data_IF_749830785383
#
_entry.id   IF_749830785383
#
_cell.length_a   1.000
_cell.length_b   1.000
_cell.length_c   1.000
_cell.angle_alpha   90.00
_cell.angle_beta   90.00
_cell.angle_gamma   90.00
#
_symmetry.space_group_name_H-M   'P 1'
#
loop_
_entity.id
_entity.type
_entity.pdbx_description
1 polymer ?
#
# COMPACT_ATOMS: atom_id res chain seq x y z
N UNK A 1 42.48 -17.98 -61.37
CA UNK A 1 41.56 -16.52 -60.80
C UNK A 1 41.59 -17.45 -59.15
N UNK A 2 42.06 -16.00 -58.75
CA UNK A 2 41.66 -16.30 -56.89
C UNK A 2 40.64 -15.35 -56.22
N UNK A 3 39.27 -16.15 -55.90
CA UNK A 3 38.46 -15.56 -55.22
C UNK A 3 38.98 -15.29 -53.74
N UNK A 4 39.09 -14.12 -53.11
CA UNK A 4 39.39 -13.71 -51.97
C UNK A 4 38.01 -13.65 -51.52
N UNK A 5 37.75 -14.23 -50.60
CA UNK A 5 36.35 -14.37 -49.63
C UNK A 5 36.84 -13.49 -48.27
N UNK A 6 36.33 -12.29 -48.32
CA UNK A 6 36.08 -11.53 -47.69
C UNK A 6 35.34 -11.59 -46.03
N UNK A 7 36.09 -12.22 -45.11
CA UNK A 7 35.16 -12.27 -43.77
C UNK A 7 34.51 -10.93 -43.43
N UNK A 8 33.05 -10.61 -43.16
CA UNK A 8 32.74 -9.48 -42.02
C UNK A 8 32.60 -10.42 -40.59
N UNK A 9 33.53 -9.78 -39.66
CA UNK A 9 33.31 -9.99 -38.39
C UNK A 9 32.74 -8.95 -37.89
N UNK A 10 31.23 -8.90 -37.33
CA UNK A 10 30.09 -8.22 -37.02
C UNK A 10 30.69 -8.03 -35.26
N UNK A 11 31.06 -7.22 -34.82
CA UNK A 11 31.39 -6.64 -33.23
C UNK A 11 30.24 -6.47 -32.50
N UNK A 12 29.67 -7.15 -32.04
CA UNK A 12 28.33 -6.69 -31.12
C UNK A 12 28.65 -6.11 -30.14
N UNK A 13 28.49 -4.94 -29.91
CA UNK A 13 29.58 -3.91 -28.70
C UNK A 13 27.83 -4.14 -28.28
N UNK A 14 27.74 -4.92 -26.70
CA UNK A 14 27.25 -5.15 -25.36
C UNK A 14 27.16 -3.87 -24.43
N UNK A 15 26.12 -2.67 -24.69
CA UNK A 15 26.55 -1.43 -23.92
C UNK A 15 25.69 -2.04 -22.76
N UNK A 16 26.02 -2.50 -21.96
CA UNK A 16 25.41 -2.52 -20.55
C UNK A 16 25.18 -1.32 -20.00
N UNK A 17 24.02 -1.27 -19.96
CA UNK A 17 23.46 0.35 -19.09
C UNK A 17 23.55 -0.23 -18.20
N UNK A 18 24.71 0.17 -17.45
CA UNK A 18 24.27 0.72 -15.87
C UNK A 18 23.82 1.58 -15.18
N UNK A 19 22.71 0.48 -15.15
CA UNK A 19 21.81 1.67 -13.85
C UNK A 19 22.73 2.24 -12.69
N UNK A 20 22.04 3.25 -12.43
CA UNK A 20 22.77 4.17 -10.94
C UNK A 20 23.04 3.30 -10.05
N UNK A 21 24.59 2.87 -9.59
CA UNK A 21 24.45 2.76 -7.91
C UNK A 21 24.55 3.90 -7.06
N UNK A 22 23.76 4.89 -7.56
CA UNK A 22 23.85 6.12 -6.76
C UNK A 22 22.26 6.18 -5.64
N UNK A 23 21.08 5.11 -6.30
CA UNK A 23 20.21 4.96 -4.95
C UNK A 23 20.36 4.35 -3.85
N UNK A 24 21.43 3.77 -3.77
CA UNK A 24 21.55 3.39 -1.92
C UNK A 24 21.79 3.68 -0.84
N UNK A 25 22.86 5.18 -1.17
CA UNK A 25 23.47 5.67 -0.06
C UNK A 25 22.51 6.26 1.00
N UNK A 26 21.19 7.00 0.40
CA UNK A 26 20.41 7.43 1.41
C UNK A 26 19.18 6.05 2.01
N UNK A 27 18.88 4.95 1.59
CA UNK A 27 18.21 4.69 2.34
C UNK A 27 19.45 2.92 2.83
N UNK A 28 20.70 3.02 3.11
CA UNK A 28 21.43 2.60 4.05
C UNK A 28 21.96 3.13 4.98
N UNK A 29 23.25 2.46 5.69
CA UNK A 29 23.79 2.89 7.10
C UNK A 29 22.31 3.21 8.09
N UNK A 30 21.66 2.25 8.49
CA UNK A 30 20.25 2.47 9.65
C UNK A 30 21.05 2.68 11.17
N UNK A 31 20.50 3.97 11.34
CA UNK A 31 20.33 3.61 12.87
C UNK A 31 20.71 2.45 13.80
N UNK A 32 21.40 1.69 14.87
CA UNK A 32 21.09 0.75 15.38
C UNK A 32 19.49 0.38 15.86
N UNK A 33 18.49 -0.78 15.78
CA UNK A 33 17.32 -1.07 15.72
C UNK A 33 16.38 -0.49 14.87
N UNK A 34 17.10 0.34 13.50
CA UNK A 34 16.05 0.83 12.71
C UNK A 34 16.21 0.47 11.16
N UNK A 35 16.62 -0.90 11.12
CA UNK A 35 16.77 -1.29 9.72
C UNK A 35 15.70 -1.69 9.48
N UNK A 36 15.48 -1.54 8.07
CA UNK A 36 13.91 -2.20 7.90
C UNK A 36 13.86 -3.24 7.56
N UNK A 37 14.78 -4.66 7.28
CA UNK A 37 14.98 -5.49 7.31
C UNK A 37 14.53 -6.02 8.46
N UNK A 38 15.25 -5.77 9.79
CA UNK A 38 15.00 -6.24 11.07
C UNK A 38 13.52 -6.02 11.57
N UNK A 39 12.89 -4.69 11.62
CA UNK A 39 11.81 -4.68 11.78
C UNK A 39 10.72 -5.04 11.08
N UNK A 40 10.28 -5.27 9.44
CA UNK A 40 9.89 -5.70 8.95
C UNK A 40 9.99 -7.09 9.17
N UNK A 41 10.58 -8.11 9.78
CA UNK A 41 10.89 -9.48 10.18
C UNK A 41 10.21 -9.44 11.40
N UNK A 42 10.29 -8.49 12.47
CA UNK A 42 9.96 -8.43 14.05
C UNK A 42 7.86 -8.54 13.57
N UNK A 43 7.70 -7.27 12.73
CA UNK A 43 6.58 -7.18 12.54
C UNK A 43 5.65 -8.23 11.98
N UNK A 44 6.21 -8.67 10.95
CA UNK A 44 5.58 -9.93 9.90
C UNK A 44 5.59 -10.93 11.26
N UNK A 45 6.64 -11.70 11.85
CA UNK A 45 6.68 -12.83 13.15
C UNK A 45 5.14 -12.18 13.80
N UNK A 46 4.99 -11.26 14.64
CA UNK A 46 4.46 -10.92 15.22
C UNK A 46 3.07 -10.55 14.88
N UNK A 47 2.63 -10.44 13.38
CA UNK A 47 1.40 -10.90 13.01
C UNK A 47 1.25 -12.36 12.87
N UNK A 48 1.88 -13.08 12.38
CA UNK A 48 2.01 -14.42 12.39
C UNK A 48 1.58 -14.85 13.72
N UNK A 49 1.62 -14.23 14.61
CA UNK A 49 1.68 -14.71 16.18
C UNK A 49 0.33 -14.18 16.73
N UNK A 50 -0.04 -13.20 16.12
CA UNK A 50 -1.36 -12.18 16.94
C UNK A 50 -2.64 -13.47 16.08
N UNK A 51 -3.45 -13.38 16.92
CA UNK A 51 -4.92 -13.91 16.65
C UNK A 51 -5.26 -13.18 15.33
N UNK A 52 -6.65 -13.65 14.68
CA UNK A 52 -7.74 -12.69 14.13
C UNK A 52 -8.24 -11.46 15.16
N UNK A 53 -8.21 -10.53 14.77
CA UNK A 53 -8.61 -9.05 15.82
C UNK A 53 -10.47 -8.39 14.92
N UNK A 54 -11.26 -7.92 15.85
CA UNK A 54 -12.14 -7.28 15.49
C UNK A 54 -11.87 -5.84 15.99
N UNK A 55 -11.14 -5.28 14.88
CA UNK A 55 -10.56 -4.25 14.98
C UNK A 55 -10.11 -3.69 16.44
N UNK A 56 -9.25 -4.57 17.49
CA UNK A 56 -8.91 -4.58 18.87
C UNK A 56 -10.12 -4.50 19.62
N UNK A 57 -11.31 -4.99 19.23
CA UNK A 57 -12.23 -4.61 20.50
C UNK A 57 -12.32 -6.43 20.88
N UNK A 58 -12.66 -6.50 22.30
CA UNK A 58 -12.74 -7.59 22.77
C UNK A 58 -13.53 -8.83 22.46
N UNK A 59 -14.22 -8.55 21.75
CA UNK A 59 -15.18 -9.68 20.87
C UNK A 59 -14.64 -10.47 19.73
N UNK A 60 -15.00 -11.64 19.76
CA UNK A 60 -14.08 -12.53 18.43
C UNK A 60 -14.80 -11.71 17.37
N UNK A 61 -13.50 -11.61 16.17
CA UNK A 61 -14.12 -11.11 15.01
C UNK A 61 -14.82 -12.17 13.92
N UNK A 62 -15.70 -11.56 13.35
CA UNK A 62 -16.65 -12.41 12.48
C UNK A 62 -16.61 -12.47 11.08
N UNK A 63 -15.64 -12.16 10.77
CA UNK A 63 -14.46 -11.67 9.11
C UNK A 63 -13.06 -11.33 10.12
N UNK A 64 -12.16 -11.77 8.56
CA UNK A 64 -10.81 -11.36 8.38
C UNK A 64 -11.60 -9.40 8.27
N UNK A 65 -10.46 -8.67 8.79
CA UNK A 65 -10.93 -7.06 8.52
C UNK A 65 -9.71 -6.42 7.86
N UNK A 66 -10.34 -5.74 7.10
CA UNK A 66 -9.19 -4.79 6.08
C UNK A 66 -8.24 -4.56 6.57
N UNK A 67 -8.06 -3.94 7.87
CA UNK A 67 -6.68 -3.84 8.15
C UNK A 67 -5.58 -5.21 8.42
N UNK A 68 -6.22 -6.25 8.78
CA UNK A 68 -5.61 -7.47 9.09
C UNK A 68 -5.19 -7.93 7.50
N UNK A 69 -6.18 -7.98 6.53
CA UNK A 69 -5.81 -8.31 5.09
C UNK A 69 -4.81 -7.46 4.70
N UNK A 70 -4.48 -6.13 4.40
CA UNK A 70 -3.31 -4.79 4.47
C UNK A 70 -2.58 -5.24 5.07
N UNK A 71 -2.40 -5.83 6.29
CA UNK A 71 -0.98 -6.49 7.02
C UNK A 71 -0.67 -7.74 6.95
N UNK A 72 -1.16 -8.53 6.57
CA UNK A 72 -1.19 -9.89 5.52
C UNK A 72 -0.33 -9.53 4.49
N UNK A 73 -1.10 -8.83 3.41
CA UNK A 73 -0.07 -8.50 2.20
C UNK A 73 1.11 -8.34 2.14
N UNK A 74 0.92 -7.41 3.49
CA UNK A 74 2.60 -6.37 3.49
C UNK A 74 3.69 -7.46 4.28
N UNK A 75 3.20 -8.07 5.01
CA UNK A 75 3.69 -9.44 5.31
C UNK A 75 4.35 -10.90 4.22
N UNK A 76 3.56 -10.63 2.94
CA UNK A 76 3.27 -11.13 2.55
C UNK A 76 5.03 -11.15 1.47
N UNK A 77 4.15 -9.80 1.06
CA UNK A 77 5.28 -9.14 0.21
C UNK A 77 6.31 -8.63 0.41
N UNK A 78 6.29 -8.34 2.15
CA UNK A 78 8.14 -8.29 2.56
C UNK A 78 8.69 -9.80 2.56
N UNK A 79 8.06 -11.20 3.54
CA UNK A 79 8.76 -11.82 3.31
C UNK A 79 8.90 -13.11 1.86
N UNK A 80 8.62 -12.24 0.48
CA UNK A 80 9.29 -12.37 -0.38
C UNK A 80 10.64 -11.59 -0.63
N UNK A 81 10.30 -10.30 -0.41
CA UNK A 81 11.31 -9.07 -0.65
C UNK A 81 13.02 -9.52 0.04
N UNK A 82 12.41 -10.39 1.23
CA UNK A 82 13.58 -10.44 2.10
C UNK A 82 13.80 -12.06 1.91
N UNK A 83 13.24 -12.90 0.99
CA UNK A 83 13.61 -14.00 0.70
C UNK A 83 13.32 -14.79 1.75
N UNK A 84 12.24 -14.63 2.74
CA UNK A 84 12.40 -15.34 4.63
C UNK A 84 11.01 -16.40 4.05
N UNK A 85 12.20 -17.82 4.01
CA UNK A 85 11.29 -19.10 3.71
C UNK A 85 10.59 -19.14 4.99
N UNK A 86 10.63 -19.27 5.77
CA UNK A 86 10.44 -19.09 7.42
C UNK A 86 9.10 -18.08 7.72
N UNK A 87 8.76 -17.16 7.11
CA UNK A 87 7.59 -16.12 7.02
C UNK A 87 7.17 -16.67 6.02
N UNK A 88 7.17 -16.68 4.88
CA UNK A 88 6.26 -17.06 4.03
C UNK A 88 5.68 -18.47 4.15
N UNK A 89 6.37 -19.70 4.90
CA UNK A 89 5.77 -20.91 5.38
C UNK A 89 4.38 -20.46 6.35
N UNK A 90 4.96 -19.47 7.68
CA UNK A 90 4.24 -18.87 8.52
C UNK A 90 2.71 -18.24 8.27
N UNK A 91 3.03 -17.38 7.03
CA UNK A 91 1.44 -16.61 6.70
C UNK A 91 0.89 -17.29 6.14
N UNK A 92 1.36 -18.32 4.77
CA UNK A 92 0.64 -19.64 4.65
C UNK A 92 -0.31 -20.37 5.02
N UNK A 93 0.51 -21.04 6.88
CA UNK A 93 -0.08 -21.75 7.49
C UNK A 93 -1.30 -20.98 8.34
N UNK A 94 -1.08 -19.58 8.59
CA UNK A 94 -1.68 -18.41 9.07
C UNK A 94 -3.67 -18.78 7.90
N UNK A 95 -3.02 -18.92 6.79
CA UNK A 95 -4.31 -19.27 5.62
C UNK A 95 -4.92 -20.10 6.03
N UNK A 96 -4.03 -21.40 6.15
CA UNK A 96 -4.98 -22.79 5.85
C UNK A 96 -6.23 -22.80 6.31
N UNK A 97 -6.67 -22.40 7.50
CA UNK A 97 -7.39 -22.90 8.30
C UNK A 97 -8.89 -22.11 7.98
N UNK A 98 -8.73 -21.22 7.16
CA UNK A 98 -10.06 -20.55 6.00
C UNK A 98 -10.26 -21.30 4.78
N UNK A 99 -9.50 -22.72 4.78
CA UNK A 99 -10.30 -23.67 3.94
C UNK A 99 -10.55 -24.50 4.76
N UNK A 100 -11.04 -24.25 5.97
CA UNK A 100 -11.85 -25.33 6.68
C UNK A 100 -12.50 -24.89 7.92
N UNK A 101 -12.28 -25.20 9.43
CA UNK A 101 -12.90 -24.40 10.37
C UNK A 101 -12.87 -22.95 10.26
N UNK A 102 -12.09 -21.96 10.03
CA UNK A 102 -12.37 -20.71 10.05
C UNK A 102 -13.28 -20.13 8.67
N UNK A 103 -13.45 -20.77 7.86
CA UNK A 103 -14.76 -20.89 6.90
C UNK A 103 -14.90 -19.49 7.03
N UNK A 104 -15.70 -19.24 7.52
CA UNK A 104 -17.02 -18.64 8.02
C UNK A 104 -16.18 -17.09 8.10
N UNK A 105 -14.62 -17.05 9.04
CA UNK A 105 -13.83 -15.37 8.83
C UNK A 105 -14.10 -14.97 7.50
N UNK A 106 -14.43 -15.69 5.78
CA UNK A 106 -13.87 -15.11 4.55
C UNK A 106 -15.01 -14.50 4.63
N UNK A 107 -14.24 -13.05 4.24
CA UNK A 107 -15.69 -11.79 4.18
C UNK A 107 -16.55 -12.09 2.83
N UNK A 108 -17.75 -11.60 2.95
CA UNK A 108 -18.73 -11.54 1.94
C UNK A 108 -18.56 -10.58 1.30
N UNK A 109 -17.90 -10.27 -0.14
CA UNK A 109 -17.38 -9.45 -1.10
C UNK A 109 -18.82 -8.74 -1.53
N UNK A 110 -19.31 -8.33 -0.82
CA UNK A 110 -20.58 -7.17 -1.55
C UNK A 110 -20.46 -5.63 -0.97
N UNK A 111 -19.21 -5.45 -0.05
CA UNK A 111 -18.40 -4.44 0.21
C UNK A 111 -17.35 -3.67 0.36
N UNK A 112 -16.33 -2.47 -0.24
CA UNK A 112 -15.22 -2.52 -0.58
C UNK A 112 -14.77 -3.38 0.31
N UNK A 113 -14.59 -2.88 1.93
CA UNK A 113 -14.10 -3.52 3.16
C UNK A 113 -14.11 -4.46 3.41
N UNK A 114 -14.67 -5.81 2.49
CA UNK A 114 -14.80 -7.24 2.85
C UNK A 114 -14.13 -7.73 0.98
N UNK A 115 -14.63 -6.98 0.14
CA UNK A 115 -14.06 -7.75 -1.02
C UNK A 115 -12.49 -7.64 -0.92
N UNK A 116 -11.75 -6.12 -0.70
CA UNK A 116 -10.29 -6.43 -0.51
C UNK A 116 -9.38 -7.26 0.40
N UNK A 117 -10.07 -8.43 0.73
CA UNK A 117 -9.79 -9.68 1.55
C UNK A 117 -9.04 -10.64 0.35
N UNK A 118 -9.50 -10.46 -1.18
CA UNK A 118 -8.89 -11.01 -2.26
C UNK A 118 -7.42 -10.74 -2.16
N UNK A 119 -6.84 -9.77 -2.25
CA UNK A 119 -5.66 -8.76 -2.13
C UNK A 119 -4.86 -10.09 -2.04
N UNK A 120 -4.81 -11.19 -0.81
CA UNK A 120 -4.38 -12.28 0.41
C UNK A 120 -4.26 -13.29 -0.82
N UNK A 121 -5.22 -13.84 -0.76
CA UNK A 121 -4.97 -15.30 -1.83
C UNK A 121 -4.27 -15.14 -3.56
N UNK A 122 -4.50 -13.82 -3.98
CA UNK A 122 -3.92 -12.92 -4.99
C UNK A 122 -2.61 -13.39 -4.72
N UNK A 123 -1.97 -12.69 -3.39
CA UNK A 123 -0.55 -12.61 -3.35
C UNK A 123 -0.06 -13.75 -3.15
N UNK A 124 -0.85 -14.87 -2.65
CA UNK A 124 -0.26 -16.05 -2.05
C UNK A 124 0.04 -16.66 -3.23
N UNK A 125 -1.36 -16.72 -4.21
CA UNK A 125 -0.98 -17.23 -5.69
C UNK A 125 0.18 -16.87 -6.10
N UNK A 126 0.30 -15.30 -6.73
CA UNK A 126 1.78 -14.97 -7.36
C UNK A 126 2.69 -15.94 -6.74
N UNK A 127 2.96 -15.55 -5.84
CA UNK A 127 4.20 -16.86 -5.22
C UNK A 127 4.06 -17.74 -5.16
N UNK A 128 2.91 -18.34 -5.28
CA UNK A 128 2.91 -20.13 -5.12
C UNK A 128 2.47 -21.01 -6.38
N UNK A 129 1.49 -20.40 -6.83
CA UNK A 129 0.82 -20.86 -8.08
C UNK A 129 0.03 -21.66 -7.78
N UNK A 130 0.00 -22.15 -6.69
CA UNK A 130 -1.53 -23.01 -6.44
C UNK A 130 -2.64 -22.39 -6.73
N UNK A 131 -3.89 -23.02 -7.47
CA UNK A 131 -4.76 -22.66 -8.36
C UNK A 131 -5.96 -22.57 -7.34
N UNK A 132 -5.58 -23.08 -5.83
CA UNK A 132 -6.91 -22.69 -5.09
C UNK A 132 -7.11 -21.32 -4.70
N UNK A 133 -6.00 -20.93 -4.69
CA UNK A 133 -5.97 -19.05 -4.14
C UNK A 133 -6.31 -17.96 -5.06
N UNK A 134 -5.85 -18.68 -6.30
CA UNK A 134 -6.36 -18.08 -7.49
C UNK A 134 -8.12 -17.91 -7.59
N UNK A 135 -8.17 -19.02 -7.72
CA UNK A 135 -9.69 -19.30 -7.95
C UNK A 135 -10.36 -18.20 -7.06
N UNK A 136 -10.02 -18.26 -5.53
CA UNK A 136 -10.62 -17.53 -4.36
C UNK A 136 -10.45 -16.29 -4.82
N UNK A 137 -9.36 -15.68 -4.84
CA UNK A 137 -9.07 -13.97 -5.10
C UNK A 137 -9.43 -13.25 -6.35
N UNK A 138 -10.02 -14.04 -7.69
CA UNK A 138 -10.29 -14.45 -8.49
C UNK A 138 -11.94 -13.99 -8.69
N UNK A 139 -12.10 -14.63 -7.85
CA UNK A 139 -13.87 -14.69 -7.61
C UNK A 139 -14.37 -13.37 -6.82
N UNK A 140 -13.76 -13.06 -6.30
CA UNK A 140 -14.25 -11.46 -5.54
C UNK A 140 -13.91 -10.65 -6.04
N UNK A 141 -12.42 -10.14 -6.97
CA UNK A 141 -11.74 -9.44 -8.06
C UNK A 141 -12.94 -9.07 -9.25
N UNK A 142 -13.86 -10.31 -9.48
CA UNK A 142 -14.74 -10.57 -10.61
C UNK A 142 -16.17 -9.82 -9.97
N UNK A 143 -16.38 -10.14 -8.95
CA UNK A 143 -17.58 -9.84 -8.22
C UNK A 143 -17.42 -8.36 -7.91
N UNK A 144 -16.63 -7.40 -7.58
CA UNK A 144 -16.24 -6.35 -7.80
C UNK A 144 -16.57 -5.76 -8.93
N UNK A 145 -16.76 -6.20 -9.64
CA UNK A 145 -17.37 -5.63 -11.30
C UNK A 145 -18.18 -5.88 -11.71
N UNK A 146 -19.13 -6.79 -10.68
CA UNK A 146 -20.11 -7.91 -11.19
C UNK A 146 -21.11 -6.83 -12.12
N UNK A 147 -21.73 -6.08 -11.63
CA UNK A 147 -23.01 -5.05 -11.65
C UNK A 147 -22.21 -3.18 -11.80
N UNK A 148 -21.26 -3.19 -12.89
CA UNK A 148 -20.25 -1.86 -12.65
C UNK A 148 -21.79 -0.62 -13.27
N UNK A 149 -21.63 0.52 -13.22
CA UNK A 149 -22.19 1.97 -12.89
C UNK A 149 -22.23 1.79 -14.38
N UNK A 150 -22.77 2.97 -15.09
CA UNK A 150 -23.35 3.21 -16.56
C UNK A 150 -22.06 4.21 -17.16
N UNK A 151 -21.14 4.42 -15.96
CA UNK A 151 -19.82 4.99 -16.21
C UNK A 151 -18.63 3.90 -16.16
N UNK A 152 -19.02 2.82 -15.92
CA UNK A 152 -17.88 1.89 -15.67
C UNK A 152 -17.20 1.43 -14.38
N UNK A 153 -17.57 2.24 -13.58
CA UNK A 153 -16.96 1.93 -11.71
C UNK A 153 -17.81 1.12 -11.24
N UNK A 154 -16.82 0.69 -9.90
CA UNK A 154 -17.42 -0.31 -9.54
C UNK A 154 -18.85 -0.29 -8.83
N UNK A 155 -19.78 -0.87 -8.42
CA UNK A 155 -21.27 -0.92 -7.80
C UNK A 155 -20.65 -0.45 -6.05
N UNK A 156 -19.66 -1.06 -6.00
CA UNK A 156 -18.87 -0.77 -4.72
C UNK A 156 -18.29 0.58 -4.53
N UNK A 157 -18.18 1.43 -5.27
CA UNK A 157 -17.34 2.97 -5.27
C UNK A 157 -18.30 3.64 -4.45
N UNK A 158 -18.04 4.80 -3.19
CA UNK A 158 -18.53 5.12 -2.87
C UNK A 158 -18.15 6.75 -2.66
N UNK A 159 -17.22 7.14 -2.97
CA UNK A 159 -16.19 8.23 -2.94
C UNK A 159 -16.25 8.60 -1.58
N UNK A 160 -15.68 7.23 -0.52
CA UNK A 160 -14.70 7.27 -0.11
C UNK A 160 -13.01 7.57 -0.06
N UNK A 161 -11.91 8.32 0.50
CA UNK A 161 -11.21 8.09 0.06
C UNK A 161 -10.43 7.02 0.20
N UNK A 162 -10.68 6.40 1.02
CA UNK A 162 -9.80 4.67 1.52
C UNK A 162 -10.42 3.52 0.32
N UNK A 163 -11.62 4.22 -0.43
CA UNK A 163 -12.02 3.30 -1.70
C UNK A 163 -10.62 3.31 -2.74
N UNK A 164 -9.78 4.29 -2.94
CA UNK A 164 -8.57 4.49 -3.75
C UNK A 164 -7.94 3.71 -3.21
N UNK A 165 -7.29 2.91 -2.11
CA UNK A 165 -6.74 1.85 -2.00
C UNK A 165 -7.48 0.45 -2.09
N UNK A 166 -8.42 0.54 -1.33
CA UNK A 166 -9.49 -1.31 -1.32
C UNK A 166 -9.91 -1.89 -2.59
N UNK A 167 -10.35 -0.31 -3.41
CA UNK A 167 -10.94 -1.10 -4.87
C UNK A 167 -10.01 -1.49 -5.71
N UNK A 168 -8.54 -0.71 -5.75
CA UNK A 168 -7.94 -0.91 -6.47
C UNK A 168 -6.85 -1.88 -6.21
N UNK A 169 -6.26 -1.98 -4.83
CA UNK A 169 -5.61 -2.94 -5.09
C UNK A 169 -6.03 -4.51 -5.51
N UNK A 170 -7.14 -4.82 -5.30
CA UNK A 170 -8.13 -6.28 -5.42
C UNK A 170 -7.84 -6.25 -7.05
N UNK A 171 -8.38 -5.38 -7.76
CA UNK A 171 -8.08 -5.14 -9.23
C UNK A 171 -6.46 -5.23 -9.74
N UNK A 172 -5.50 -4.47 -9.13
CA UNK A 172 -4.26 -4.62 -9.32
C UNK A 172 -3.77 -5.98 -9.19
N UNK A 173 -3.85 -6.36 -7.81
CA UNK A 173 -3.30 -8.00 -7.63
C UNK A 173 -3.92 -9.12 -8.26
N UNK A 174 -5.31 -9.10 -9.37
CA UNK A 174 -5.82 -9.92 -10.21
C UNK A 174 -5.16 -9.46 -11.53
N UNK A 175 -4.87 -8.58 -11.57
CA UNK A 175 -4.20 -8.33 -12.71
C UNK A 175 -2.58 -8.85 -12.64
N UNK A 176 -1.81 -8.82 -11.52
CA UNK A 176 -0.85 -9.08 -11.47
C UNK A 176 -0.71 -11.05 -11.48
N UNK A 177 -1.54 -11.33 -11.00
CA UNK A 177 -2.05 -12.75 -10.79
C UNK A 177 -2.16 -13.54 -12.39
N UNK A 178 -3.12 -12.74 -13.52
CA UNK A 178 -3.59 -13.29 -14.01
C UNK A 178 -2.69 -12.48 -15.76
N UNK A 179 -2.58 -11.32 -15.94
CA UNK A 179 -1.67 -10.58 -16.81
C UNK A 179 -3.24 -10.12 -17.60
N UNK A 180 -4.20 -10.01 -17.03
CA UNK A 180 -5.57 -9.79 -18.06
C UNK A 180 -5.71 -8.10 -17.39
N UNK A 181 -5.44 -7.51 -18.43
CA UNK A 181 -5.69 -6.06 -19.12
C UNK A 181 -6.84 -5.57 -18.01
N UNK A 182 -8.01 -5.96 -18.23
CA UNK A 182 -9.53 -5.75 -17.85
C UNK A 182 -9.33 -5.17 -16.18
N UNK A 183 -8.81 -5.66 -15.42
CA UNK A 183 -8.14 -5.36 -14.30
C UNK A 183 -7.44 -4.40 -13.93
N UNK A 184 -6.60 -4.20 -14.58
CA UNK A 184 -5.79 -2.85 -14.34
C UNK A 184 -6.34 -2.26 -15.07
N UNK A 185 -7.05 -1.94 -16.60
CA UNK A 185 -8.21 -0.78 -16.53
C UNK A 185 -9.39 -0.42 -15.20
N UNK A 186 -9.79 -1.35 -15.11
CA UNK A 186 -10.85 -0.94 -13.97
C UNK A 186 -10.17 -0.16 -12.86
N UNK A 187 -9.10 -0.39 -12.13
CA UNK A 187 -8.48 0.38 -11.40
C UNK A 187 -7.68 1.50 -11.75
N UNK A 188 -7.39 1.86 -12.84
CA UNK A 188 -7.28 2.68 -13.70
C UNK A 188 -8.09 3.93 -13.43
N UNK A 189 -9.28 3.16 -14.54
CA UNK A 189 -11.00 4.68 -14.35
C UNK A 189 -10.92 4.86 -12.75
N UNK A 190 -11.41 3.94 -11.83
CA UNK A 190 -11.28 4.28 -10.74
C UNK A 190 -10.95 5.53 -9.64
N UNK A 191 -8.87 4.97 -9.81
CA UNK A 191 -8.51 5.94 -9.19
C UNK A 191 -8.44 7.16 -10.08
N UNK A 192 -8.82 7.27 -11.14
CA UNK A 192 -8.64 8.43 -12.44
C UNK A 192 -9.78 9.08 -12.15
N UNK A 193 -11.05 8.76 -12.04
CA UNK A 193 -12.07 8.92 -11.03
C UNK A 193 -12.02 9.95 -9.66
N UNK A 194 -11.91 9.10 -9.21
CA UNK A 194 -11.41 9.88 -7.45
C UNK A 194 -10.19 10.64 -7.89
N UNK A 195 -9.18 10.94 -8.46
CA UNK A 195 -8.75 12.16 -7.88
C UNK A 195 -9.21 13.22 -9.28
N UNK A 196 -10.19 13.32 -9.94
CA UNK A 196 -10.85 14.39 -10.56
C UNK A 196 -12.13 14.87 -9.31
N UNK A 197 -12.87 13.97 -8.43
CA UNK A 197 -13.74 14.16 -7.63
C UNK A 197 -13.12 14.79 -6.25
N UNK A 198 -11.93 14.45 -5.89
CA UNK A 198 -11.41 14.52 -4.47
C UNK A 198 -10.22 15.39 -4.10
N UNK A 199 -9.60 14.84 -5.11
CA UNK A 199 -8.22 16.10 -5.17
C UNK A 199 -8.28 17.55 -5.31
N UNK A 200 -7.99 18.32 -3.74
CA UNK A 200 -7.93 19.50 -4.14
C UNK A 200 -6.91 20.44 -4.64
N UNK A 201 -7.21 21.78 -4.74
CA UNK A 201 -5.89 22.63 -5.37
C UNK A 201 -4.71 22.42 -4.89
N UNK A 202 -4.72 21.93 -3.60
CA UNK A 202 -3.56 22.01 -2.56
C UNK A 202 -2.80 20.59 -2.76
N UNK A 203 -3.43 19.85 -3.41
CA UNK A 203 -2.75 18.16 -3.45
C UNK A 203 -3.72 17.21 -3.09
N UNK A 204 -3.77 17.43 -1.87
CA UNK A 204 -4.35 16.78 -0.62
C UNK A 204 -5.69 16.18 -0.96
N UNK A 205 -6.30 15.31 -0.28
CA UNK A 205 -7.69 14.73 -0.71
C UNK A 205 -8.80 15.24 0.71
N UNK A 206 -10.08 15.59 0.13
CA UNK A 206 -11.20 15.21 1.11
C UNK A 206 -11.58 14.19 1.57
N UNK A 207 -12.60 14.07 2.47
CA UNK A 207 -12.60 12.69 3.41
C UNK A 207 -13.50 11.98 2.25
N UNK A 208 -14.49 12.77 1.73
CA UNK A 208 -15.50 12.56 0.87
C UNK A 208 -15.89 14.05 0.66
N UNK A 209 -16.41 14.14 -0.72
CA UNK A 209 -17.03 15.19 -1.36
C UNK A 209 -17.99 16.40 -1.07
N UNK A 210 -18.34 15.44 0.49
CA UNK A 210 -19.35 16.74 1.70
C UNK A 210 -18.62 16.38 2.94
N UNK A 211 -17.26 16.11 2.92
CA UNK A 211 -16.05 15.98 4.24
C UNK A 211 -15.05 16.48 3.58
N UNK A 212 -15.07 18.06 3.84
CA UNK A 212 -13.87 18.78 3.30
C UNK A 212 -12.83 18.51 4.79
N UNK A 213 -12.23 17.47 5.18
CA UNK A 213 -10.97 17.52 6.37
C UNK A 213 -9.81 16.53 5.04
N UNK A 214 -8.74 16.84 5.54
CA UNK A 214 -7.24 16.01 5.06
C UNK A 214 -7.06 15.20 5.99
N UNK A 215 -8.09 14.02 6.23
CA UNK A 215 -7.78 13.11 7.15
C UNK A 215 -6.61 12.33 6.91
N UNK A 216 -5.86 11.82 7.89
CA UNK A 216 -4.06 11.42 7.44
C UNK A 216 -3.73 9.82 6.77
N UNK A 217 -4.61 9.43 7.77
CA UNK A 217 -5.07 8.16 7.30
C UNK A 217 -5.79 7.56 5.52
N UNK A 218 -6.68 8.57 5.40
CA UNK A 218 -7.37 8.57 4.20
C UNK A 218 -6.73 9.11 3.08
N UNK A 219 -5.72 10.22 3.41
CA UNK A 219 -4.70 10.63 2.61
C UNK A 219 -3.38 9.63 2.21
N UNK A 220 -3.75 8.84 3.47
CA UNK A 220 -2.44 7.96 3.63
C UNK A 220 -3.12 6.82 2.60
N UNK A 221 -4.18 5.73 2.46
CA UNK A 221 -5.00 5.22 1.04
C UNK A 221 -4.57 5.41 0.02
N UNK A 222 -4.71 6.51 -0.16
CA UNK A 222 -4.46 7.43 -1.17
C UNK A 222 -2.91 7.30 -2.02
N UNK A 223 -2.21 7.94 -1.12
CA UNK A 223 -0.61 7.65 -1.58
C UNK A 223 -0.17 6.33 -1.76
N UNK A 224 -0.64 5.55 -0.93
CA UNK A 224 -0.44 4.28 -0.83
C UNK A 224 -1.41 3.32 -2.16
N UNK A 225 -2.29 3.66 -2.41
CA UNK A 225 -3.03 3.45 -3.83
C UNK A 225 -2.13 4.15 -4.88
N UNK A 226 -2.02 5.05 -5.29
CA UNK A 226 -1.79 5.38 -6.36
C UNK A 226 0.10 5.26 -7.15
N UNK A 227 1.01 4.98 -5.26
CA UNK A 227 1.97 4.20 -5.46
C UNK A 227 1.77 2.80 -5.98
N UNK A 228 1.07 2.10 -5.93
CA UNK A 228 1.07 0.75 -5.71
C UNK A 228 0.29 0.26 -7.21
N UNK A 229 -0.72 1.52 -7.92
CA UNK A 229 -1.25 1.65 -9.34
C UNK A 229 0.14 1.88 -10.35
N UNK A 230 0.58 3.04 -9.38
CA UNK A 230 2.22 3.57 -10.84
C UNK A 230 3.22 2.22 -11.09
N UNK A 231 3.03 1.32 -10.03
CA UNK A 231 4.63 0.59 -10.02
C UNK A 231 3.56 -0.28 -11.40
N UNK A 232 2.46 -0.84 -11.71
CA UNK A 232 2.18 -1.87 -12.61
C UNK A 232 1.57 -0.79 -13.63
N UNK A 233 0.85 0.28 -13.64
CA UNK A 233 0.56 0.88 -14.94
C UNK A 233 1.41 1.10 -15.84
N UNK A 234 1.34 0.61 -17.14
CA UNK A 234 2.32 1.20 -18.02
C UNK A 234 2.38 2.08 -18.45
N UNK A 235 3.63 2.29 -19.02
CA UNK A 235 4.28 4.17 -19.35
C UNK A 235 3.12 4.60 -20.71
N UNK A 236 2.52 4.04 -21.08
CA UNK A 236 1.77 4.50 -22.74
C UNK A 236 0.10 4.43 -22.20
N UNK A 237 -0.55 3.62 -20.88
CA UNK A 237 -1.64 3.64 -20.07
C UNK A 237 -2.31 5.00 -20.63
N UNK A 238 -2.89 5.27 -20.92
CA UNK A 238 -4.08 6.92 -20.70
C UNK A 238 -4.05 7.12 -19.28
N UNK A 239 -4.42 6.57 -18.38
CA UNK A 239 -4.87 7.34 -17.19
C UNK A 239 -3.32 6.88 -16.39
N UNK A 240 -2.04 6.88 -17.04
CA UNK A 240 -0.58 6.96 -16.39
C UNK A 240 -0.34 8.75 -15.61
N UNK A 241 -0.81 9.45 -17.24
CA UNK A 241 -0.18 10.71 -16.86
C UNK A 241 -1.06 11.26 -15.93
N UNK A 242 -2.02 11.52 -15.71
CA UNK A 242 -2.99 12.11 -14.92
C UNK A 242 -2.92 11.58 -13.55
N UNK A 243 -2.70 9.97 -13.28
CA UNK A 243 -1.94 9.64 -11.93
C UNK A 243 -1.44 9.67 -11.35
N UNK A 244 0.45 10.24 -12.10
CA UNK A 244 0.96 10.84 -12.29
C UNK A 244 1.42 12.32 -11.38
N UNK A 245 0.93 13.02 -12.32
CA UNK A 245 0.55 14.68 -11.74
C UNK A 245 -0.12 14.38 -10.84
N UNK A 246 -1.25 13.51 -10.08
CA UNK A 246 -1.95 13.87 -8.93
C UNK A 246 -1.12 13.27 -7.76
N UNK A 247 -0.24 12.42 -8.21
CA UNK A 247 0.73 11.45 -7.29
C UNK A 247 1.79 12.79 -6.93
N UNK A 248 1.86 13.31 -8.00
CA UNK A 248 3.29 14.27 -7.93
C UNK A 248 3.04 15.50 -6.73
N UNK A 249 1.48 15.75 -6.82
CA UNK A 249 1.01 17.23 -6.45
C UNK A 249 1.04 16.92 -5.42
N UNK A 250 0.15 15.94 -4.96
CA UNK A 250 0.04 15.29 -3.43
C UNK A 250 1.72 14.86 -2.78
N UNK A 251 2.44 14.59 -2.89
CA UNK A 251 3.62 14.42 -2.45
C UNK A 251 4.46 15.72 -2.31
N UNK A 252 4.34 16.71 -3.08
CA UNK A 252 4.56 17.99 -3.16
C UNK A 252 3.73 18.62 -1.26
N UNK A 253 3.06 18.41 -1.13
CA UNK A 253 2.44 19.11 -0.15
C UNK A 253 2.58 18.47 1.14
N UNK A 254 2.47 16.59 0.96
CA UNK A 254 3.04 15.90 2.08
C UNK A 254 4.47 16.17 2.49
N UNK A 255 5.37 16.62 1.73
CA UNK A 255 6.44 16.78 1.93
C UNK A 255 6.37 18.22 2.75
N UNK A 256 5.68 19.41 2.27
CA UNK A 256 5.32 20.66 2.82
C UNK A 256 4.82 20.58 4.36
N UNK A 257 3.72 19.73 4.94
CA UNK A 257 3.49 19.24 6.14
C UNK A 257 4.22 18.31 7.00
N UNK A 258 5.15 17.99 6.71
CA UNK A 258 6.28 16.43 7.47
C UNK A 258 6.73 17.66 8.57
N UNK A 259 6.21 17.25 10.06
CA UNK A 259 6.50 17.47 11.07
C UNK A 259 8.15 17.54 10.97
N UNK A 260 8.93 18.47 12.43
CA UNK A 260 10.42 18.57 12.57
C UNK A 260 10.84 17.10 12.78
N UNK A 261 9.76 16.25 13.96
CA UNK A 261 10.00 14.81 13.85
C UNK A 261 10.30 13.36 13.13
N UNK A 262 9.27 13.99 11.68
CA UNK A 262 9.36 13.00 10.37
C UNK A 262 8.13 12.87 10.41
N UNK A 263 7.11 13.27 11.58
CA UNK A 263 5.53 12.40 11.22
C UNK A 263 4.62 13.72 10.89
N UNK A 264 3.69 12.83 10.16
CA UNK A 264 2.86 14.08 10.13
C UNK A 264 1.03 13.81 11.29
N UNK A 265 0.53 14.56 11.12
CA UNK A 265 -0.67 14.94 12.03
C UNK A 265 -2.17 14.21 11.59
N UNK A 266 -2.90 13.96 12.67
CA UNK A 266 -4.35 12.96 11.95
C UNK A 266 -5.02 14.09 11.15
N UNK A 267 -5.01 15.18 11.16
CA UNK A 267 -5.70 16.36 10.05
C UNK A 267 -4.29 17.17 9.83
N UNK A 268 -4.09 16.41 8.23
CA UNK A 268 -2.64 17.11 7.96
C UNK A 268 -2.37 18.49 8.18
N UNK A 269 -3.46 19.55 7.66
CA UNK A 269 -3.10 21.03 8.02
C UNK A 269 -3.24 21.54 9.63
N UNK A 270 -3.78 20.66 10.10
CA UNK A 270 -3.75 21.02 11.45
C UNK A 270 -2.95 20.49 12.51
N UNK A 271 -2.01 21.38 12.57
CA UNK A 271 -0.78 21.35 13.89
C UNK A 271 -0.98 20.95 15.00
N UNK A 272 -1.97 21.11 15.57
CA UNK A 272 -2.88 21.17 16.99
C UNK A 272 -3.27 19.57 17.35
N UNK A 273 -3.83 18.70 15.79
CA UNK A 273 -4.10 17.39 16.48
C UNK A 273 -2.93 16.70 16.56
N UNK A 274 -3.08 15.20 16.89
CA UNK A 274 -1.97 14.47 17.54
C UNK A 274 -1.57 14.13 16.02
N UNK A 275 0.52 13.23 16.17
CA UNK A 275 0.98 12.90 15.41
C UNK A 275 0.73 11.71 14.78
N UNK A 276 -0.03 11.13 13.86
CA UNK A 276 -0.63 9.96 13.15
C UNK A 276 0.57 8.91 12.62
N UNK A 277 0.67 7.89 12.96
CA UNK A 277 1.59 7.21 12.73
C UNK A 277 1.40 5.80 10.95
N UNK A 278 0.21 5.56 11.19
CA UNK A 278 -0.57 4.88 10.54
C UNK A 278 -0.33 5.77 8.71
N UNK A 279 -0.72 7.30 8.55
CA UNK A 279 -0.64 7.33 7.67
C UNK A 279 0.70 8.30 7.69
N UNK A 280 1.30 8.69 8.24
CA UNK A 280 3.03 8.52 8.41
C UNK A 280 3.54 7.80 7.97
N UNK A 281 3.40 6.62 7.93
CA UNK A 281 3.82 5.00 7.20
C UNK A 281 3.38 4.94 6.24
N UNK A 282 2.09 5.27 5.23
CA UNK A 282 1.99 4.70 4.12
C UNK A 282 2.13 6.19 2.86
N UNK A 283 2.50 7.61 3.61
CA UNK A 283 3.49 8.53 3.07
C UNK A 283 4.99 8.45 2.93
N UNK A 284 5.67 7.74 4.05
CA UNK A 284 6.97 7.05 3.87
C UNK A 284 6.94 6.03 2.44
N UNK A 285 6.18 5.19 2.90
CA UNK A 285 5.66 4.24 1.54
C UNK A 285 5.83 4.99 0.25
N UNK A 286 5.08 5.59 -0.03
CA UNK A 286 4.73 6.33 -0.93
C UNK A 286 6.23 6.91 -1.39
N UNK A 287 6.33 7.67 -0.90
CA UNK A 287 8.06 8.74 -1.10
C UNK A 287 9.27 7.92 -1.43
N UNK A 288 9.24 6.47 -0.56
CA UNK A 288 10.11 5.51 -0.90
C UNK A 288 9.86 4.72 -2.32
N UNK A 289 8.98 4.39 -2.54
CA UNK A 289 8.80 4.22 -3.82
C UNK A 289 8.52 5.16 -4.91
N UNK A 290 8.36 6.52 -4.75
CA UNK A 290 8.59 7.06 -5.81
C UNK A 290 10.05 7.83 -5.95
N UNK A 291 10.93 7.67 -5.32
CA UNK A 291 12.07 8.04 -5.09
C UNK A 291 12.63 7.23 -5.81
N UNK A 292 12.92 5.40 -5.50
CA UNK A 292 13.11 4.58 -6.57
C UNK A 292 12.79 4.28 -7.14
N UNK A 293 11.84 4.48 -8.04
CA UNK A 293 11.20 4.83 -9.49
C UNK A 293 11.69 5.81 -9.68
N UNK A 294 12.48 7.03 -9.29
CA UNK A 294 12.40 8.37 -10.09
C UNK A 294 11.51 9.25 -10.79
N UNK A 295 9.89 9.05 -9.68
CA UNK A 295 9.06 9.82 -10.11
C UNK A 295 8.95 10.82 -8.97
N UNK A 296 9.92 10.93 -7.76
CA UNK A 296 10.15 12.12 -7.10
C UNK A 296 11.71 12.55 -7.00
N UNK A 297 11.83 14.08 -7.05
CA UNK A 297 13.35 14.02 -6.47
C UNK A 297 13.48 13.63 -5.58
N UNK A 298 15.36 12.87 -5.55
CA UNK A 298 16.39 11.93 -4.66
C UNK A 298 15.99 13.34 -3.57
N UNK A 299 16.88 14.21 -4.13
CA UNK A 299 17.32 15.17 -3.25
C UNK A 299 16.82 15.56 -1.60
N UNK A 300 15.08 15.72 -2.39
CA UNK A 300 14.13 16.19 -1.64
C UNK A 300 13.07 15.22 -0.72
N UNK A 301 12.70 13.85 -1.58
CA UNK A 301 12.15 13.11 -0.75
C UNK A 301 12.84 11.83 -1.00
N UNK A 302 13.82 11.73 -0.82
CA UNK A 302 14.48 10.53 0.16
C UNK A 302 14.75 10.83 2.01
N UNK A 303 15.54 11.76 1.55
CA UNK A 303 15.58 12.61 3.32
C UNK A 303 14.54 12.61 4.10
N UNK A 304 13.31 13.20 3.04
CA UNK A 304 11.93 13.80 3.87
C UNK A 304 11.71 11.84 4.35
N UNK A 305 11.58 11.15 3.03
CA UNK A 305 11.34 9.21 3.56
C UNK A 305 12.03 8.76 4.34
N UNK A 306 12.83 9.04 4.95
CA UNK A 306 14.23 8.52 6.08
C UNK A 306 13.83 8.84 6.97
N UNK A 307 13.45 10.47 7.32
CA UNK A 307 12.95 10.86 8.18
C UNK A 307 11.82 10.21 8.90
N UNK A 308 10.89 10.15 7.87
CA UNK A 308 9.40 9.64 8.24
C UNK A 308 9.92 8.08 8.85
N UNK A 309 10.49 7.22 8.27
CA UNK A 309 11.18 6.04 8.75
C UNK A 309 11.36 6.01 10.55
N UNK A 310 12.40 6.75 10.10
CA UNK A 310 12.94 7.07 11.70
C UNK A 310 12.07 7.79 12.51
N UNK A 311 11.52 8.29 12.79
CA UNK A 311 10.18 9.08 13.14
C UNK A 311 9.29 7.61 13.70
N UNK A 312 8.73 7.26 12.81
CA UNK A 312 8.24 5.95 13.02
C UNK A 312 8.80 4.78 14.18
N UNK A 313 10.02 4.56 14.16
CA UNK A 313 10.71 4.12 14.88
C UNK A 313 10.39 4.07 16.56
N UNK A 314 10.19 5.52 16.46
CA UNK A 314 10.34 5.92 18.09
C UNK A 314 8.55 5.29 18.78
N UNK A 315 7.75 5.15 17.66
CA UNK A 315 6.39 4.78 18.13
C UNK A 315 6.54 3.17 17.96
N UNK A 316 7.20 2.92 17.61
CA UNK A 316 7.62 1.26 17.95
C UNK A 316 7.77 0.58 19.25
N UNK A 317 6.72 -0.60 19.74
CA UNK A 317 7.15 -0.93 20.90
C UNK A 317 7.75 -2.33 21.41
N UNK A 318 8.69 -2.53 22.09
CA UNK A 318 9.31 -3.72 22.48
C UNK A 318 8.71 -5.24 21.46
N UNK A 319 7.22 -5.44 21.89
CA UNK A 319 6.47 -6.45 21.17
C UNK A 319 6.39 -6.31 19.95
N UNK A 320 6.20 -5.19 19.02
CA UNK A 320 6.06 -4.82 17.67
C UNK A 320 5.05 -4.12 17.38
N UNK A 321 4.35 -3.74 18.67
CA UNK A 321 3.25 -2.63 18.93
C UNK A 321 3.29 -1.32 18.53
N UNK A 322 2.38 -0.49 17.49
CA UNK A 322 2.84 0.55 16.96
C UNK A 322 1.72 1.40 17.61
N UNK A 323 2.15 2.23 18.22
CA UNK A 323 1.55 3.77 19.06
C UNK A 323 0.78 4.72 17.81
N UNK A 324 0.12 5.48 18.42
CA UNK A 324 -0.22 6.28 18.02
C UNK A 324 -1.39 6.05 16.80
N UNK A 325 -1.90 5.09 16.53
CA UNK A 325 -2.76 4.84 15.45
C UNK A 325 -4.07 5.42 15.60
N UNK A 326 -4.49 5.90 14.98
CA UNK A 326 -5.55 6.47 14.72
C UNK A 326 -6.76 5.23 14.78
N UNK A 327 -8.09 5.86 15.34
CA UNK A 327 -9.23 4.43 15.42
C UNK A 327 -9.72 4.47 13.99
N UNK A 328 -10.42 3.25 13.57
CA UNK A 328 -11.28 3.56 12.75
C UNK A 328 -11.84 4.49 12.86
N UNK A 329 -12.27 5.23 11.44
CA UNK A 329 -13.00 6.67 11.12
C UNK A 329 -14.05 6.67 10.27
N UNK A 330 -14.87 7.33 10.83
CA UNK A 330 -16.34 6.94 9.83
C UNK A 330 -16.45 8.77 9.38
N UNK A 331 -16.83 8.85 7.82
CA UNK A 331 -17.24 9.85 7.54
C UNK A 331 -18.04 10.90 8.20
N UNK A 332 -17.75 12.35 8.97
CA UNK A 332 -18.60 12.87 9.30
C UNK A 332 -17.83 14.09 8.81
N UNK A 333 -18.69 15.50 8.57
CA UNK A 333 -18.70 16.78 8.92
C UNK A 333 -18.69 17.59 9.87
N UNK A 334 -17.63 17.10 10.88
CA UNK A 334 -17.63 17.65 11.66
C UNK A 334 -16.02 17.75 12.27
N UNK A 335 -15.29 19.14 12.54
CA UNK A 335 -13.89 19.02 12.79
C UNK A 335 -13.54 18.37 14.02
N UNK A 336 -14.33 18.77 15.11
CA UNK A 336 -14.20 18.14 16.34
C UNK A 336 -13.99 16.55 16.81
N UNK A 337 -14.44 15.93 15.90
CA UNK A 337 -15.09 14.52 15.44
C UNK A 337 -13.24 14.20 15.06
N UNK A 338 -12.48 14.52 14.03
CA UNK A 338 -11.40 14.08 13.70
C UNK A 338 -10.43 14.27 14.96
N UNK A 339 -10.31 15.44 15.42
CA UNK A 339 -9.28 16.03 16.55
C UNK A 339 -9.37 14.95 17.71
N UNK A 340 -10.43 14.81 18.09
CA UNK A 340 -10.89 13.62 19.35
C UNK A 340 -10.50 12.15 18.83
N UNK A 341 -10.73 11.74 17.71
CA UNK A 341 -9.77 10.20 16.88
C UNK A 341 -9.29 9.42 18.26
N UNK A 342 -9.80 8.60 18.59
CA UNK A 342 -9.14 8.20 20.12
C UNK A 342 -7.37 7.51 19.13
N UNK A 343 -6.60 6.97 19.86
CA UNK A 343 -4.86 6.70 19.48
C UNK A 343 -5.11 5.42 20.07
N UNK A 344 -4.80 4.32 19.18
CA UNK A 344 -4.84 3.05 19.63
C UNK A 344 -3.36 2.30 20.02
N UNK A 345 -3.22 1.57 20.39
CA UNK A 345 -1.53 1.05 19.88
C UNK A 345 -2.04 -0.59 19.77
N UNK A 346 -1.16 -0.89 19.07
CA UNK A 346 -1.21 -2.20 18.52
C UNK A 346 -2.26 -2.23 17.19
N UNK A 347 -3.08 -1.34 16.97
CA UNK A 347 -3.90 -1.49 15.57
C UNK A 347 -3.13 -1.61 14.17
N UNK A 348 -3.60 -3.11 13.77
CA UNK A 348 -3.73 -3.51 12.40
C UNK A 348 -3.29 -2.30 11.46
N UNK A 349 -3.71 -1.01 11.38
CA UNK A 349 -3.75 -0.14 10.37
C UNK A 349 -2.21 0.58 10.52
N UNK A 350 -1.82 0.54 11.88
CA UNK A 350 -0.39 1.21 11.81
C UNK A 350 0.57 0.09 11.28
N UNK A 351 0.51 -1.21 11.61
CA UNK A 351 1.40 -2.61 11.34
C UNK A 351 1.51 -2.87 9.96
N UNK A 352 0.20 -2.67 9.28
CA UNK A 352 0.34 -2.94 7.89
C UNK A 352 1.08 -1.62 6.69
N UNK A 353 0.94 -0.20 7.07
CA UNK A 353 1.84 0.29 6.13
C UNK A 353 3.53 0.55 6.78
N UNK A 354 3.76 0.08 7.69
CA UNK A 354 5.38 -0.37 8.21
C UNK A 354 5.93 -1.87 7.71
N UNK A 355 5.43 -3.22 7.66
CA UNK A 355 5.57 -3.36 6.32
C UNK A 355 5.65 -3.44 4.98
N UNK A 356 4.33 -2.08 4.64
CA UNK A 356 4.87 -1.77 3.10
C UNK A 356 6.22 -1.28 3.23
N UNK A 357 6.50 0.02 4.39
CA UNK A 357 7.74 0.54 4.41
C UNK A 357 9.00 -0.19 3.79
N UNK A 358 9.40 -0.94 4.91
CA UNK A 358 10.22 -2.32 4.88
C UNK A 358 9.71 -2.78 3.74
N UNK A 359 9.09 -3.33 3.18
CA UNK A 359 9.15 -3.76 1.87
C UNK A 359 9.85 -2.89 0.24
N UNK A 360 8.91 -1.70 0.83
CA UNK A 360 9.80 -0.45 -0.46
C UNK A 360 11.24 -0.45 -0.10
N UNK A 361 11.55 -0.46 0.76
CA UNK A 361 13.01 -0.32 1.06
C UNK A 361 14.27 -1.42 0.57
N UNK A 362 13.46 -2.47 0.56
CA UNK A 362 13.91 -3.36 0.27
C UNK A 362 13.95 -4.38 -1.72
N UNK A 363 12.80 -3.05 -2.66
CA UNK A 363 12.98 -3.39 -3.46
C UNK A 363 14.12 -2.31 -4.04
#
# INVERSE_FOLDING_TARGET
MNRTTKLFTLLAIWIAVAAPLYSQKEFSNWPAGSSPQQIGKKLAQHFIETPHTNFGRPEPPTQITYPEVATWYGALTFAKLSNDKELTAGLLKRFDPLFGPEANLIPNPIHVDNTVFAAVPLEIYIQTKQQKFLDMGKAMADKQWANPTPDGLSDQTRFWIDDMFMLVIVQLQAYRATGDTKYLDRGALEMATYLDKLQQPNGLFYHAPDVPFFWGRGDGWVAAGMAEMLQSLPKKHPQRAPIMAGYQKMMKSLLQYQGSDGVWHQLIDHPESYPETSSTAMFTFAMITGVKNGWLDKKSYAPAARKGWLGLITYLEPNGDIRNVCRGTAKKNELQYYLDRERLTGDLHGQAPMLWCASAFLR
#
